data_IF_366376493665
#
_entry.id   IF_366376493665
#
_cell.length_a   1.000
_cell.length_b   1.000
_cell.length_c   1.000
_cell.angle_alpha   90.00
_cell.angle_beta   90.00
_cell.angle_gamma   90.00
#
_symmetry.space_group_name_H-M   'P 1'
#
loop_
_entity.id
_entity.type
_entity.pdbx_description
1 polymer ?
#
# COMPACT_ATOMS: atom_id res chain seq x y z
N UNK A 1 36.70 52.94 13.30
CA UNK A 1 36.29 52.29 11.99
C UNK A 1 35.62 52.32 11.54
N UNK A 2 35.37 52.65 10.00
CA UNK A 2 34.42 52.43 9.24
C UNK A 2 34.20 50.68 8.62
N UNK A 3 33.36 50.70 8.48
CA UNK A 3 33.43 48.33 8.00
C UNK A 3 34.22 48.89 7.04
N UNK A 4 34.44 49.66 5.70
CA UNK A 4 35.06 49.35 4.60
C UNK A 4 36.46 49.45 4.73
N UNK A 5 36.70 49.91 6.02
CA UNK A 5 38.34 49.60 6.49
C UNK A 5 38.94 48.36 7.11
N UNK A 6 38.00 47.42 6.96
CA UNK A 6 38.30 45.71 7.71
C UNK A 6 38.58 45.37 6.65
N UNK A 7 39.80 44.54 6.42
CA UNK A 7 40.58 44.14 4.80
C UNK A 7 41.09 43.36 5.76
N UNK A 8 40.49 42.15 5.99
CA UNK A 8 41.31 40.61 6.68
C UNK A 8 40.05 39.42 7.22
N UNK A 9 39.00 40.41 7.46
CA UNK A 9 38.11 39.50 8.50
C UNK A 9 37.62 39.58 9.68
N UNK A 10 37.59 39.49 10.52
CA UNK A 10 36.97 39.78 12.15
C UNK A 10 37.75 38.50 12.56
N UNK A 11 38.40 38.29 13.77
CA UNK A 11 38.85 37.02 14.26
C UNK A 11 39.27 37.29 16.05
N UNK A 12 38.72 36.14 16.42
CA UNK A 12 38.81 36.38 18.38
C UNK A 12 38.13 37.52 18.79
N UNK A 13 37.64 38.23 18.18
CA UNK A 13 37.12 39.28 18.79
C UNK A 13 35.47 39.11 19.12
N UNK A 14 34.57 39.83 20.59
CA UNK A 14 33.67 39.21 20.54
C UNK A 14 32.84 40.31 19.97
N UNK A 15 31.90 40.32 19.12
CA UNK A 15 30.93 41.07 18.37
C UNK A 15 29.80 41.42 19.14
N UNK A 16 28.84 42.26 19.51
CA UNK A 16 28.26 42.56 20.25
C UNK A 16 27.14 43.21 19.32
N UNK A 17 27.23 43.24 18.24
CA UNK A 17 26.27 43.97 17.39
C UNK A 17 27.23 44.18 15.89
N UNK A 18 26.77 43.64 14.59
CA UNK A 18 26.91 44.10 13.19
C UNK A 18 25.45 44.74 12.62
N UNK A 19 25.61 45.84 12.42
CA UNK A 19 25.01 46.97 11.55
C UNK A 19 25.13 46.67 9.75
N UNK A 20 24.89 46.15 8.93
CA UNK A 20 25.35 45.68 7.42
C UNK A 20 24.25 45.80 7.23
N UNK A 21 24.34 46.99 5.56
CA UNK A 21 22.93 47.03 4.80
C UNK A 21 22.77 46.02 3.84
N UNK A 22 23.76 45.44 3.57
CA UNK A 22 23.32 44.07 2.53
C UNK A 22 24.48 42.80 3.20
N UNK A 23 24.35 42.14 3.23
CA UNK A 23 24.92 41.07 3.28
C UNK A 23 25.01 39.81 2.07
N UNK A 24 26.03 40.04 1.32
CA UNK A 24 26.71 39.11 -0.47
C UNK A 24 26.79 38.28 0.21
N UNK A 25 26.46 37.17 -0.49
CA UNK A 25 27.60 35.13 -0.60
C UNK A 25 26.96 34.61 0.98
N UNK A 26 27.80 34.11 1.09
CA UNK A 26 27.34 32.47 2.22
C UNK A 26 27.51 33.09 3.35
N UNK A 27 26.81 33.25 4.77
CA UNK A 27 27.20 33.62 5.75
C UNK A 27 27.15 32.18 6.02
N UNK A 28 28.28 31.70 6.62
CA UNK A 28 28.58 30.61 7.89
C UNK A 28 28.47 31.03 9.07
N UNK A 29 27.77 30.06 9.87
CA UNK A 29 28.18 30.02 11.14
C UNK A 29 28.41 29.07 11.54
N UNK A 30 29.61 29.01 11.78
CA UNK A 30 30.48 27.97 12.32
C UNK A 30 30.16 26.92 13.68
N UNK A 31 29.86 25.77 13.80
CA UNK A 31 28.99 24.78 14.89
C UNK A 31 30.00 25.73 16.23
N UNK A 32 28.85 25.64 16.99
CA UNK A 32 29.74 25.91 18.36
C UNK A 32 30.59 24.71 19.21
N UNK A 33 31.94 25.84 19.64
CA UNK A 33 32.70 25.08 19.82
C UNK A 33 32.66 25.08 21.25
N UNK A 34 31.42 24.97 21.69
CA UNK A 34 31.36 24.92 23.59
C UNK A 34 30.09 24.52 23.69
N UNK A 35 28.63 24.41 23.07
CA UNK A 35 27.73 23.74 22.77
C UNK A 35 26.50 24.58 22.87
N UNK A 36 25.59 23.96 21.93
CA UNK A 36 24.27 24.20 21.00
C UNK A 36 24.56 25.40 20.38
N UNK A 37 24.67 25.71 19.29
CA UNK A 37 23.87 26.82 18.44
C UNK A 37 22.22 27.08 19.38
N UNK A 38 22.03 27.87 19.31
CA UNK A 38 20.98 28.42 20.50
C UNK A 38 19.89 27.29 19.70
N UNK A 39 19.32 26.23 20.43
CA UNK A 39 18.69 24.80 20.44
C UNK A 39 17.29 25.69 19.34
N UNK A 40 17.66 25.28 18.17
CA UNK A 40 16.36 25.56 17.12
C UNK A 40 16.55 26.33 16.54
N UNK A 41 16.45 26.36 14.98
CA UNK A 41 16.31 26.98 14.08
C UNK A 41 14.94 26.91 13.72
N UNK A 42 14.19 26.02 14.82
CA UNK A 42 12.85 25.39 14.58
C UNK A 42 12.58 25.56 16.02
N UNK A 43 12.99 26.77 17.00
CA UNK A 43 12.82 26.79 18.61
C UNK A 43 11.68 27.14 19.04
N UNK A 44 10.23 26.96 19.25
CA UNK A 44 9.33 27.53 20.28
C UNK A 44 8.39 28.38 19.28
N UNK A 45 8.23 27.62 18.26
CA UNK A 45 7.39 28.89 17.13
C UNK A 45 8.02 27.90 15.46
N UNK A 46 6.52 27.52 14.91
CA UNK A 46 6.61 26.29 13.72
C UNK A 46 7.80 26.89 12.71
N UNK A 47 8.44 26.39 11.59
CA UNK A 47 9.46 26.45 10.93
C UNK A 47 8.45 27.55 9.84
N UNK A 48 6.82 27.30 9.70
CA UNK A 48 6.69 27.96 8.93
C UNK A 48 4.76 27.63 9.66
N UNK A 49 4.16 28.38 9.96
CA UNK A 49 3.26 28.26 11.15
C UNK A 49 2.05 29.04 10.19
N UNK A 50 0.64 27.81 9.81
CA UNK A 50 0.74 26.93 9.93
C UNK A 50 1.30 25.56 9.36
N UNK A 51 1.84 25.67 8.09
CA UNK A 51 2.43 24.76 7.29
C UNK A 51 3.05 23.67 8.15
N UNK A 52 4.47 23.65 8.75
CA UNK A 52 4.95 22.91 9.21
C UNK A 52 5.32 23.58 10.95
N UNK A 53 5.22 22.48 11.94
CA UNK A 53 5.00 22.64 13.22
C UNK A 53 5.90 22.01 13.93
N UNK A 54 7.15 22.31 14.81
CA UNK A 54 7.43 20.95 15.90
C UNK A 54 7.15 22.28 17.10
N UNK A 55 6.11 21.49 18.11
CA UNK A 55 6.02 21.82 19.35
C UNK A 55 6.73 21.01 20.50
N UNK A 56 8.04 21.51 20.77
CA UNK A 56 9.04 20.74 21.25
C UNK A 56 8.46 20.99 22.99
N UNK A 57 7.44 21.89 23.54
CA UNK A 57 7.04 21.51 24.68
C UNK A 57 5.79 20.45 24.94
N UNK A 58 5.34 20.09 23.84
CA UNK A 58 4.16 18.94 23.62
C UNK A 58 4.78 17.59 23.00
N UNK A 59 5.86 17.95 22.79
CA UNK A 59 6.51 16.50 21.59
C UNK A 59 5.91 16.29 20.29
N UNK A 60 5.18 17.27 19.91
CA UNK A 60 4.32 16.55 18.85
C UNK A 60 4.71 17.48 17.37
N UNK A 61 4.50 17.13 16.19
CA UNK A 61 4.41 17.98 14.75
C UNK A 61 3.54 17.83 14.45
N UNK A 62 3.42 19.17 13.23
CA UNK A 62 1.97 19.38 12.57
C UNK A 62 2.61 19.89 11.87
N UNK A 63 1.40 19.18 10.43
CA UNK A 63 1.61 20.05 9.25
C UNK A 63 -0.07 20.72 9.24
N UNK A 64 0.27 21.55 9.09
CA UNK A 64 -1.21 22.87 8.50
C UNK A 64 -1.98 22.79 10.15
N UNK A 65 -1.58 22.57 10.86
CA UNK A 65 -1.99 23.15 12.23
C UNK A 65 -0.93 23.78 12.93
N UNK A 66 -1.48 24.61 13.78
CA UNK A 66 -0.65 25.50 14.78
C UNK A 66 -0.37 25.32 16.14
N UNK A 67 -1.49 24.05 16.83
CA UNK A 67 -1.52 23.55 17.88
C UNK A 67 -1.66 21.67 17.46
N UNK A 68 -0.67 21.19 17.10
CA UNK A 68 -1.14 19.50 16.96
C UNK A 68 -1.66 18.85 18.40
N UNK A 69 -2.02 17.99 17.91
CA UNK A 69 -3.21 17.30 19.10
C UNK A 69 -2.56 16.03 19.49
N UNK A 70 -1.83 15.73 18.37
CA UNK A 70 -1.25 14.16 18.71
C UNK A 70 0.49 14.47 18.71
N UNK A 71 1.04 13.63 18.69
CA UNK A 71 2.70 13.41 18.64
C UNK A 71 2.86 13.78 17.12
N UNK A 72 1.97 13.14 15.85
CA UNK A 72 2.04 13.06 14.59
C UNK A 72 0.39 14.13 14.06
N UNK A 73 0.05 15.26 13.64
CA UNK A 73 -0.99 15.99 13.51
C UNK A 73 -0.88 16.59 12.05
N UNK A 74 -1.87 15.96 10.87
CA UNK A 74 -1.80 16.70 9.40
C UNK A 74 -3.14 17.30 9.59
N UNK A 75 -3.25 18.24 9.28
CA UNK A 75 -4.75 18.88 9.60
C UNK A 75 -4.62 18.83 7.65
N UNK A 76 -5.86 18.53 7.40
CA UNK A 76 -6.29 18.77 6.07
C UNK A 76 -5.44 17.93 4.58
N UNK A 77 -4.46 17.06 5.47
CA UNK A 77 -3.72 16.10 4.40
C UNK A 77 -3.85 15.03 3.99
N UNK A 78 -2.94 14.62 3.08
CA UNK A 78 -2.67 12.85 3.18
C UNK A 78 -1.93 12.21 3.91
N UNK A 79 -1.90 11.40 4.07
CA UNK A 79 -0.43 10.05 4.27
C UNK A 79 -0.30 9.61 3.35
N UNK A 80 0.96 9.47 2.61
CA UNK A 80 1.06 8.09 1.53
C UNK A 80 2.39 7.80 2.50
N UNK A 81 1.96 6.46 2.39
CA UNK A 81 3.08 5.44 2.33
C UNK A 81 3.08 4.72 1.30
N UNK A 82 5.02 4.27 0.90
CA UNK A 82 5.16 4.16 -0.47
C UNK A 82 5.51 2.66 0.05
N UNK A 83 5.81 2.14 -1.38
CA UNK A 83 6.27 0.29 -1.01
C UNK A 83 7.45 0.04 0.58
N UNK A 84 6.97 -0.44 1.56
CA UNK A 84 8.26 -0.65 2.53
C UNK A 84 7.97 -2.55 2.44
N UNK A 85 8.85 -3.20 2.83
CA UNK A 85 8.78 -4.70 3.15
C UNK A 85 8.19 -5.03 4.42
N UNK A 86 7.37 -6.22 4.71
CA UNK A 86 7.00 -6.79 5.82
C UNK A 86 8.24 -6.59 6.76
N UNK A 87 7.81 -6.01 8.55
CA UNK A 87 8.71 -5.64 9.33
C UNK A 87 9.28 -7.23 10.07
N UNK A 88 10.39 -7.05 10.18
CA UNK A 88 11.23 -7.80 10.76
C UNK A 88 10.42 -8.55 11.89
N UNK A 89 10.00 -8.06 12.45
CA UNK A 89 9.33 -8.53 13.97
C UNK A 89 8.00 -7.01 14.66
N UNK A 90 7.39 -7.84 15.62
CA UNK A 90 6.22 -6.82 15.77
C UNK A 90 7.35 -5.97 16.99
N UNK A 91 6.38 -4.44 17.70
CA UNK A 91 7.39 -3.42 18.54
C UNK A 91 6.23 -3.84 19.64
N UNK A 92 7.55 -3.59 20.54
CA UNK A 92 6.42 -3.53 22.13
C UNK A 92 5.75 -2.80 22.51
N UNK A 93 4.93 -3.29 23.01
CA UNK A 93 3.49 -2.27 23.58
C UNK A 93 3.22 -1.05 22.34
N UNK A 94 2.85 -1.57 21.00
CA UNK A 94 2.80 -0.89 19.46
C UNK A 94 2.20 -1.84 18.21
N UNK A 95 2.03 -1.36 17.54
CA UNK A 95 1.56 -1.82 16.07
C UNK A 95 2.44 -1.44 15.44
N UNK A 96 2.57 -2.10 13.85
CA UNK A 96 2.97 -1.02 12.61
C UNK A 96 2.11 -1.45 11.48
N UNK A 97 1.93 0.46 10.63
CA UNK A 97 1.16 0.04 10.21
C UNK A 97 2.12 0.49 8.66
N UNK A 98 2.41 -0.43 7.14
CA UNK A 98 3.35 0.14 6.33
C UNK A 98 2.16 -0.06 4.83
N UNK A 99 2.40 0.49 3.61
CA UNK A 99 2.02 -0.27 2.33
C UNK A 99 3.28 -0.93 1.82
N UNK A 100 2.65 -2.45 1.09
CA UNK A 100 3.55 -3.81 0.69
C UNK A 100 2.86 -3.98 -0.77
N UNK A 101 3.79 -3.65 -1.62
CA UNK A 101 3.43 -4.72 -2.66
C UNK A 101 3.08 -5.92 -2.84
N UNK A 102 2.22 -6.38 -3.24
CA UNK A 102 1.38 -7.57 -3.26
C UNK A 102 1.12 -8.19 -4.25
N UNK A 103 1.76 -8.83 -5.19
CA UNK A 103 1.21 -9.45 -6.34
C UNK A 103 1.41 -8.08 -7.96
N UNK A 104 1.90 -6.88 -7.49
CA UNK A 104 1.98 -5.67 -8.31
C UNK A 104 1.07 -4.57 -7.87
N UNK A 105 0.69 -4.81 -7.15
CA UNK A 105 -0.75 -4.32 -6.07
C UNK A 105 -0.29 -3.62 -4.60
N UNK A 106 -0.48 -2.23 -4.37
CA UNK A 106 0.33 -1.87 -2.90
C UNK A 106 -1.30 -2.12 -2.06
N UNK A 107 -0.77 -2.80 -1.30
CA UNK A 107 -1.89 -2.92 0.04
C UNK A 107 -1.59 -2.16 1.24
N UNK A 108 -2.06 -1.53 1.85
CA UNK A 108 -2.13 -1.14 3.67
C UNK A 108 -2.19 -2.16 4.10
N UNK A 109 -1.54 -2.69 5.24
CA UNK A 109 -1.16 -3.58 6.29
C UNK A 109 -1.04 -2.92 7.78
N UNK A 110 -1.19 -4.11 8.88
CA UNK A 110 -1.08 -3.22 10.04
C UNK A 110 -0.25 -4.51 10.94
N UNK A 111 0.98 -4.83 11.65
CA UNK A 111 0.93 -5.60 12.89
C UNK A 111 1.44 -5.36 13.79
N UNK A 112 0.49 -6.35 14.54
CA UNK A 112 0.15 -6.21 16.12
C UNK A 112 1.20 -6.44 17.09
N UNK A 113 1.37 -6.42 18.10
CA UNK A 113 2.31 -6.47 19.41
C UNK A 113 2.27 -8.42 19.51
N UNK A 114 2.04 -8.99 18.53
CA UNK A 114 2.09 -10.55 18.58
C UNK A 114 2.47 -10.84 17.47
N UNK A 115 2.74 -9.85 16.30
CA UNK A 115 3.45 -10.27 15.07
C UNK A 115 2.19 -10.58 14.11
N UNK A 116 0.98 -10.51 14.14
CA UNK A 116 -0.04 -11.11 13.36
C UNK A 116 -0.11 -9.87 12.41
N UNK A 117 -0.50 -10.26 11.07
CA UNK A 117 -0.65 -9.53 10.43
C UNK A 117 -1.67 -9.82 9.56
N UNK A 118 -2.29 -8.37 9.51
CA UNK A 118 -3.61 -7.75 8.43
C UNK A 118 -3.46 -7.13 7.42
N UNK A 119 -4.12 -7.42 5.96
CA UNK A 119 -4.32 -6.56 5.33
C UNK A 119 -5.62 -6.09 5.13
N UNK A 120 -5.42 -4.31 5.51
CA UNK A 120 -6.36 -3.15 5.54
C UNK A 120 -7.04 -2.79 4.32
N UNK A 121 -6.64 -3.02 3.25
CA UNK A 121 -6.63 -2.82 1.35
C UNK A 121 -7.20 -4.29 1.26
N UNK A 122 -8.45 -4.61 1.18
CA UNK A 122 -8.75 -6.16 1.07
C UNK A 122 -9.12 -6.79 -0.19
N UNK A 123 -7.86 -6.64 -1.08
CA UNK A 123 -8.06 -7.12 -2.22
C UNK A 123 -7.17 -8.32 -2.56
N UNK A 124 -6.81 -9.21 -1.48
CA UNK A 124 -5.86 -10.05 -1.18
C UNK A 124 -6.77 -11.47 -1.83
N UNK A 125 -6.47 -12.10 -3.01
CA UNK A 125 -7.27 -13.28 -3.03
C UNK A 125 -5.99 -14.63 -3.45
N UNK A 126 -5.05 -14.24 -2.65
CA UNK A 126 -4.30 -15.25 -2.86
C UNK A 126 -4.54 -16.68 -2.52
N UNK A 127 -5.54 -17.39 -1.90
CA UNK A 127 -5.92 -18.34 -0.92
C UNK A 127 -7.11 -19.38 -1.96
N UNK A 128 -7.89 -17.56 -2.22
CA UNK A 128 -9.71 -18.03 -2.85
C UNK A 128 -9.86 -17.33 -4.04
N UNK A 129 -10.47 -17.83 -5.04
CA UNK A 129 -10.81 -17.21 -6.13
C UNK A 129 -11.90 -15.97 -6.20
N UNK A 130 -11.91 -14.88 -6.53
CA UNK A 130 -12.66 -13.92 -6.19
C UNK A 130 -13.68 -13.92 -7.20
N UNK A 131 -14.69 -13.62 -6.05
CA UNK A 131 -16.62 -13.78 -6.30
C UNK A 131 -16.75 -13.15 -7.14
N UNK A 132 -16.65 -11.76 -7.05
CA UNK A 132 -17.22 -10.85 -7.97
C UNK A 132 -16.49 -9.73 -8.08
N UNK A 133 -16.55 -8.92 -9.19
CA UNK A 133 -15.68 -7.59 -9.50
C UNK A 133 -15.48 -6.98 -8.38
N UNK A 134 -16.17 -6.59 -7.41
CA UNK A 134 -16.12 -5.67 -6.30
C UNK A 134 -16.10 -6.15 -5.00
N UNK A 135 -15.61 -7.58 -5.42
CA UNK A 135 -15.39 -8.31 -4.01
C UNK A 135 -14.34 -8.17 -3.29
N UNK A 136 -14.70 -7.95 -1.94
CA UNK A 136 -13.02 -7.84 -0.93
C UNK A 136 -13.19 -8.82 -0.12
N UNK A 137 -11.83 -9.01 0.61
CA UNK A 137 -11.37 -10.21 1.09
C UNK A 137 -10.76 -9.91 2.58
N UNK A 138 -11.25 -10.44 3.44
CA UNK A 138 -10.45 -10.48 4.63
C UNK A 138 -9.66 -11.67 4.55
N UNK A 139 -8.25 -11.06 4.77
CA UNK A 139 -7.02 -11.95 4.39
C UNK A 139 -5.98 -11.23 5.71
N UNK A 140 -5.59 -12.37 6.42
CA UNK A 140 -4.86 -12.62 7.44
C UNK A 140 -3.47 -14.08 7.68
N UNK A 141 -2.27 -13.21 8.38
CA UNK A 141 -1.42 -14.21 8.83
C UNK A 141 -0.79 -14.43 10.24
N UNK A 142 -0.96 -15.33 10.06
CA UNK A 142 -0.19 -15.45 11.89
C UNK A 142 1.05 -16.91 11.05
N UNK A 143 1.86 -16.16 11.55
CA UNK A 143 3.47 -17.07 11.76
C UNK A 143 3.63 -17.89 12.36
N UNK A 144 3.17 -17.48 13.76
CA UNK A 144 3.24 -18.41 15.09
C UNK A 144 2.98 -19.60 14.88
N UNK A 145 1.70 -19.71 14.22
CA UNK A 145 0.76 -20.69 13.98
C UNK A 145 0.93 -21.59 12.49
N UNK A 146 1.51 -20.90 11.50
CA UNK A 146 1.91 -21.60 10.14
C UNK A 146 0.90 -21.18 9.54
N UNK A 147 -0.13 -20.19 9.70
CA UNK A 147 -1.66 -20.55 9.20
C UNK A 147 -1.91 -19.19 8.49
N UNK A 148 -2.62 -19.10 7.57
CA UNK A 148 -2.87 -17.69 6.85
C UNK A 148 -4.57 -18.13 6.48
N UNK A 149 -5.66 -17.10 6.63
CA UNK A 149 -7.19 -17.28 5.98
C UNK A 149 -6.92 -16.26 5.18
N UNK A 150 -7.96 -16.51 4.42
CA UNK A 150 -8.24 -15.80 3.20
C UNK A 150 -9.91 -15.75 3.02
N UNK A 151 -10.78 -14.43 3.37
CA UNK A 151 -12.43 -14.96 3.57
C UNK A 151 -12.50 -13.93 2.03
N UNK A 152 -13.62 -14.49 1.50
CA UNK A 152 -14.22 -13.19 0.42
C UNK A 152 -15.54 -13.02 1.17
N UNK A 153 -16.00 -11.70 1.45
CA UNK A 153 -16.37 -11.44 2.64
C UNK A 153 -17.70 -10.56 1.31
N UNK A 154 -17.53 -10.61 0.74
CA UNK A 154 -18.55 -10.59 -0.76
C UNK A 154 -19.33 -11.07 -0.72
N UNK A 155 -18.81 -12.67 -0.74
CA UNK A 155 -19.45 -13.85 -1.11
C UNK A 155 -19.96 -14.55 0.05
N UNK A 156 -19.70 -13.86 1.04
CA UNK A 156 -19.87 -14.38 2.41
C UNK A 156 -21.66 -13.92 2.90
N UNK A 157 -21.46 -12.14 2.45
CA UNK A 157 -22.71 -11.49 2.28
C UNK A 157 -23.85 -12.31 1.34
N UNK A 158 -22.99 -12.42 0.16
CA UNK A 158 -24.37 -13.04 -0.95
C UNK A 158 -24.82 -13.95 -0.43
N UNK A 159 -24.37 -14.45 0.70
CA UNK A 159 -24.78 -16.24 1.23
C UNK A 159 -26.04 -15.64 2.54
N UNK A 160 -25.73 -14.51 3.19
CA UNK A 160 -26.56 -14.03 4.13
C UNK A 160 -27.86 -13.56 3.31
N UNK A 161 -28.18 -12.80 2.45
CA UNK A 161 -28.78 -12.21 1.64
C UNK A 161 -29.83 -13.40 1.13
N UNK A 162 -28.98 -14.64 0.64
CA UNK A 162 -29.86 -15.78 0.05
C UNK A 162 -30.34 -16.04 1.61
N UNK A 163 -29.46 -16.34 2.50
CA UNK A 163 -30.57 -17.05 4.04
C UNK A 163 -31.20 -16.21 4.59
N UNK A 164 -30.98 -14.66 4.73
CA UNK A 164 -31.86 -13.83 5.29
C UNK A 164 -33.21 -13.46 4.42
N UNK A 165 -33.21 -13.51 3.33
CA UNK A 165 -34.16 -12.78 2.23
C UNK A 165 -34.36 -11.37 1.99
N UNK A 166 -33.29 -10.84 3.13
CA UNK A 166 -32.58 -9.40 2.81
C UNK A 166 -31.82 -9.11 2.02
N UNK A 167 -31.69 -7.52 1.37
CA UNK A 167 -30.57 -7.42 0.47
C UNK A 167 -29.46 -6.26 1.10
N UNK A 168 -28.41 -6.89 1.56
CA UNK A 168 -27.16 -6.12 2.22
C UNK A 168 -26.33 -5.30 1.02
N UNK A 169 -26.54 -6.03 -0.10
CA UNK A 169 -25.18 -5.09 -1.04
C UNK A 169 -25.76 -4.63 -1.95
N UNK A 170 -25.27 -3.40 -2.55
CA UNK A 170 -25.92 -2.17 -3.43
C UNK A 170 -24.55 -1.84 -3.82
N UNK A 171 -24.76 -1.84 -5.55
CA UNK A 171 -23.26 -1.46 -5.73
C UNK A 171 -24.22 -0.88 -7.14
N UNK A 172 -23.66 0.56 -7.27
CA UNK A 172 -24.15 2.07 -7.94
C UNK A 172 -22.84 1.91 -8.81
N UNK A 173 -22.89 2.38 -10.23
CA UNK A 173 -21.92 2.68 -11.02
C UNK A 173 -21.50 4.73 -11.28
N UNK A 174 -19.99 4.53 -11.18
CA UNK A 174 -19.55 5.91 -11.11
C UNK A 174 -19.93 6.94 -12.47
N UNK A 175 -21.11 7.16 -12.73
CA UNK A 175 -21.53 8.21 -13.25
C UNK A 175 -21.61 9.11 -12.83
N UNK A 176 -20.39 9.91 -13.43
CA UNK A 176 -19.96 11.16 -13.62
C UNK A 176 -18.52 11.77 -12.66
N UNK A 177 -17.50 10.41 -12.47
CA UNK A 177 -16.64 10.75 -12.57
C UNK A 177 -15.42 10.95 -13.81
N UNK A 178 -14.44 11.91 -13.91
CA UNK A 178 -13.71 11.61 -15.14
C UNK A 178 -12.94 10.76 -14.88
N UNK A 179 -12.74 9.95 -15.64
CA UNK A 179 -12.13 8.51 -16.05
C UNK A 179 -10.53 9.35 -15.62
N UNK A 180 -9.88 9.02 -14.54
CA UNK A 180 -7.83 9.30 -13.93
C UNK A 180 -7.37 8.58 -15.59
N UNK A 181 -7.37 7.33 -15.88
CA UNK A 181 -6.77 6.89 -16.72
C UNK A 181 -7.55 6.29 -17.94
N UNK A 182 -8.38 6.61 -18.74
CA UNK A 182 -8.67 6.15 -20.22
C UNK A 182 -8.05 4.94 -20.87
N UNK A 183 -6.54 5.43 -20.35
CA UNK A 183 -5.78 4.26 -21.10
C UNK A 183 -5.48 3.17 -20.49
N UNK A 184 -5.21 3.01 -19.37
CA UNK A 184 -5.39 1.88 -18.28
C UNK A 184 -6.57 1.07 -18.51
N UNK A 185 -7.44 1.63 -18.61
CA UNK A 185 -9.07 1.15 -18.57
C UNK A 185 -9.01 0.24 -19.89
N UNK A 186 -8.56 0.72 -21.40
CA UNK A 186 -8.76 0.16 -22.24
C UNK A 186 -7.82 -1.20 -22.55
N UNK A 187 -6.64 -1.10 -22.21
CA UNK A 187 -5.70 -1.75 -21.76
C UNK A 187 -6.46 -2.74 -20.95
N UNK A 188 -7.03 -2.49 -20.03
CA UNK A 188 -7.52 -3.77 -18.83
C UNK A 188 -8.12 -4.59 -20.06
N UNK A 189 -9.62 -4.02 -20.23
CA UNK A 189 -10.53 -4.20 -21.67
C UNK A 189 -10.29 -5.01 -22.37
N UNK A 190 -9.24 -4.97 -23.48
CA UNK A 190 -8.14 -5.40 -24.16
C UNK A 190 -7.57 -6.79 -23.91
N UNK A 191 -7.10 -6.70 -22.86
CA UNK A 191 -6.80 -8.26 -22.09
C UNK A 191 -7.70 -8.51 -21.49
N UNK A 192 -8.71 -8.50 -20.84
CA UNK A 192 -9.63 -9.54 -20.39
C UNK A 192 -10.16 -9.83 -21.57
N UNK A 193 -10.55 -9.27 -22.30
CA UNK A 193 -11.14 -9.78 -24.09
C UNK A 193 -10.44 -10.66 -24.69
N UNK A 194 -9.00 -10.77 -24.63
CA UNK A 194 -8.29 -11.58 -24.83
C UNK A 194 -8.27 -13.01 -24.15
N UNK A 195 -8.36 -12.82 -22.81
CA UNK A 195 -7.94 -13.76 -21.97
C UNK A 195 -9.32 -14.80 -22.40
N UNK A 196 -10.53 -13.81 -22.23
CA UNK A 196 -11.75 -14.65 -22.24
C UNK A 196 -11.97 -15.51 -23.75
N UNK A 197 -11.38 -14.99 -24.71
CA UNK A 197 -10.99 -15.38 -25.95
C UNK A 197 -10.22 -17.03 -26.08
N UNK A 198 -9.23 -16.76 -25.79
CA UNK A 198 -7.90 -17.88 -24.89
C UNK A 198 -9.03 -19.00 -24.06
N UNK A 199 -9.56 -18.33 -23.23
CA UNK A 199 -10.14 -19.06 -21.94
C UNK A 199 -11.51 -20.57 -22.75
N UNK A 200 -12.01 -19.45 -23.60
CA UNK A 200 -13.50 -20.18 -24.68
C UNK A 200 -12.67 -21.23 -25.15
N UNK A 201 -11.67 -21.05 -26.28
CA UNK A 201 -11.12 -21.69 -27.09
C UNK A 201 -10.19 -23.44 -26.67
N UNK A 202 -9.50 -23.07 -25.37
CA UNK A 202 -9.41 -23.78 -24.72
C UNK A 202 -9.98 -24.90 -23.98
N UNK A 203 -11.11 -24.40 -23.40
CA UNK A 203 -12.15 -24.79 -23.24
C UNK A 203 -12.75 -25.74 -24.35
N UNK A 204 -13.27 -25.51 -25.22
CA UNK A 204 -13.34 -26.46 -26.43
C UNK A 204 -12.61 -27.30 -27.35
N UNK A 205 -11.15 -27.08 -26.97
CA UNK A 205 -10.19 -27.84 -27.31
C UNK A 205 -10.43 -29.21 -26.14
N UNK A 206 -10.09 -28.85 -24.97
CA UNK A 206 -10.64 -29.57 -23.77
C UNK A 206 -11.39 -30.76 -23.82
N UNK A 207 -13.01 -30.14 -24.69
CA UNK A 207 -13.95 -30.99 -25.02
C UNK A 207 -13.67 -31.89 -25.92
N UNK A 208 -12.96 -31.07 -27.32
CA UNK A 208 -12.82 -32.56 -28.45
C UNK A 208 -11.56 -33.65 -28.07
N UNK A 209 -10.44 -32.81 -27.20
CA UNK A 209 -9.82 -33.93 -26.56
C UNK A 209 -10.29 -34.77 -25.78
N UNK A 210 -11.23 -34.57 -24.74
CA UNK A 210 -12.08 -35.72 -23.79
C UNK A 210 -12.83 -36.59 -25.02
N UNK A 211 -13.75 -36.13 -26.12
CA UNK A 211 -14.24 -37.02 -26.91
C UNK A 211 -13.19 -38.08 -27.81
N UNK A 212 -12.23 -37.53 -28.17
CA UNK A 212 -11.12 -38.40 -28.91
C UNK A 212 -11.14 -39.34 -27.76
N UNK A 213 -10.28 -38.81 -26.56
CA UNK A 213 -10.41 -40.00 -25.72
C UNK A 213 -11.07 -41.08 -25.51
N UNK A 214 -12.46 -40.79 -25.03
CA UNK A 214 -13.24 -41.36 -24.92
C UNK A 214 -13.37 -42.54 -26.57
N UNK A 215 -13.27 -42.56 -27.13
CA UNK A 215 -13.70 -42.97 -28.60
C UNK A 215 -12.44 -43.97 -28.84
N UNK A 216 -10.98 -43.54 -28.23
CA UNK A 216 -9.88 -44.77 -28.46
C UNK A 216 -10.44 -45.53 -26.86
N UNK A 217 -10.39 -45.18 -26.35
CA UNK A 217 -10.99 -45.76 -24.42
C UNK A 217 -12.04 -47.05 -25.58
N UNK A 218 -13.12 -47.11 -26.62
CA UNK A 218 -13.72 -47.53 -26.65
C UNK A 218 -13.35 -48.47 -28.05
N UNK A 219 -12.41 -47.94 -28.62
CA UNK A 219 -11.60 -48.72 -29.94
C UNK A 219 -10.86 -49.79 -29.14
N UNK A 220 -10.38 -49.50 -27.99
CA UNK A 220 -8.76 -50.64 -27.56
C UNK A 220 -10.06 -51.57 -26.79
N UNK A 221 -11.15 -51.01 -25.82
CA UNK A 221 -12.12 -52.32 -25.46
C UNK A 221 -12.74 -53.00 -26.60
N UNK A 222 -12.88 -52.73 -27.12
CA UNK A 222 -13.15 -53.11 -28.59
C UNK A 222 -12.27 -54.28 -29.45
N UNK A 223 -10.74 -54.20 -29.31
CA UNK A 223 -9.86 -54.74 -29.59
C UNK A 223 -9.64 -55.89 -28.72
N UNK A 224 -9.62 -55.62 -27.57
CA UNK A 224 -9.08 -56.52 -26.00
C UNK A 224 -10.51 -57.72 -26.38
N UNK A 225 -11.72 -57.38 -26.56
CA UNK A 225 -12.75 -58.56 -26.96
C UNK A 225 -12.41 -59.69 -28.28
N UNK A 226 -11.95 -58.85 -29.03
CA UNK A 226 -11.53 -59.63 -30.45
C UNK A 226 -10.79 -60.56 -30.36
N UNK A 227 -9.41 -60.03 -29.56
CA UNK A 227 -8.26 -60.72 -28.91
C UNK A 227 -8.64 -61.86 -28.11
N UNK A 228 -9.37 -61.35 -27.07
CA UNK A 228 -9.73 -62.47 -26.26
C UNK A 228 -10.63 -63.65 -27.01
N UNK A 229 -11.41 -63.03 -27.84
CA UNK A 229 -12.48 -64.09 -28.37
C UNK A 229 -12.00 -65.47 -29.24
N UNK A 230 -11.04 -64.78 -29.83
CA UNK A 230 -9.42 -65.45 -30.83
C UNK A 230 -8.92 -66.10 -30.01
N UNK A 231 -8.91 -66.71 -28.60
CA UNK A 231 -7.95 -67.43 -27.82
C UNK A 231 -9.17 -69.11 -26.93
N UNK A 232 -9.94 -68.97 -27.49
CA UNK A 232 -10.82 -69.83 -27.15
C UNK A 232 -11.21 -71.27 -28.05
#
# INVERSE_FOLDING_TARGET
MRAKDIVGGITMDTITSVRVQTLVGKVVLPDSVAGKLPADLIAAGGIDTPTLVIDTANHSIGIGSNAPADSLHINTGRLVLSNGSTPAGPVANGAILWSENVLGTFELRVMDGAGNITTLSPHNFSLSPRSEDMAWSFYSENPELGKKINVDMLKAIRVLERLSGEKLVYVAGLKNQPVSDPEGLENFRRYHETAVEILRRLVSENEELRERVRLLEERMSRMEERIGGETR
#
